data_IF_025068567674
#
_entry.id   IF_025068567674
#
_cell.length_a   1.000
_cell.length_b   1.000
_cell.length_c   1.000
_cell.angle_alpha   90.00
_cell.angle_beta   90.00
_cell.angle_gamma   90.00
#
_symmetry.space_group_name_H-M   'P 1'
#
loop_
_entity.id
_entity.type
_entity.pdbx_description
1 polymer ?
#
# COMPACT_ATOMS: atom_id res chain seq x y z
N UNK A 1 -18.71 30.10 54.83
CA UNK A 1 -18.27 30.05 53.15
C UNK A 1 -16.97 29.74 52.54
N UNK A 2 -17.17 28.47 52.30
CA UNK A 2 -16.00 27.89 51.90
C UNK A 2 -15.67 27.51 50.33
N UNK A 3 -14.73 28.23 49.83
CA UNK A 3 -14.65 28.84 48.54
C UNK A 3 -13.63 27.85 47.88
N UNK A 4 -14.95 26.55 47.11
CA UNK A 4 -13.87 25.46 46.61
C UNK A 4 -13.56 26.17 45.10
N UNK A 5 -12.38 25.68 44.73
CA UNK A 5 -11.22 26.23 43.72
C UNK A 5 -11.28 25.08 43.02
N UNK A 6 -12.10 25.21 41.93
CA UNK A 6 -11.94 24.10 40.67
C UNK A 6 -10.61 24.53 39.84
N UNK A 7 -10.09 23.42 40.54
CA UNK A 7 -8.50 23.46 39.48
C UNK A 7 -9.40 22.89 37.93
N UNK A 8 -9.04 23.65 36.95
CA UNK A 8 -9.42 23.43 35.47
C UNK A 8 -7.80 22.43 34.86
N UNK A 9 -7.82 21.48 35.02
CA UNK A 9 -6.86 20.44 34.13
C UNK A 9 -6.80 20.95 32.56
N UNK A 10 -6.23 21.90 31.85
CA UNK A 10 -6.20 21.44 30.26
C UNK A 10 -5.18 20.53 30.58
N UNK A 11 -5.83 18.98 29.76
CA UNK A 11 -5.31 18.03 29.31
C UNK A 11 -5.02 18.90 28.01
N UNK A 12 -3.56 19.18 27.58
CA UNK A 12 -3.16 18.86 26.04
C UNK A 12 -2.87 17.74 25.50
N UNK A 13 -3.62 17.04 24.86
CA UNK A 13 -3.34 16.17 24.31
C UNK A 13 -2.81 16.19 22.91
N UNK A 14 -1.43 16.31 23.22
CA UNK A 14 -0.38 16.27 22.14
C UNK A 14 -0.89 15.03 21.15
N UNK A 15 -1.64 15.26 19.73
CA UNK A 15 -1.68 14.32 18.84
C UNK A 15 -0.29 13.72 18.47
N UNK A 16 0.06 12.58 18.91
CA UNK A 16 1.49 12.09 18.17
C UNK A 16 1.39 12.27 16.82
N UNK A 17 1.79 13.02 15.89
CA UNK A 17 1.61 12.98 14.75
C UNK A 17 1.87 11.27 14.35
N UNK A 18 1.27 10.29 13.58
CA UNK A 18 1.49 9.00 13.65
C UNK A 18 2.45 8.44 12.48
N UNK A 19 3.41 8.26 12.63
CA UNK A 19 4.43 7.89 11.50
C UNK A 19 5.06 6.47 11.43
N UNK A 20 4.00 5.87 11.59
CA UNK A 20 4.14 4.19 11.63
C UNK A 20 4.00 3.74 9.79
N UNK A 21 3.00 4.17 9.02
CA UNK A 21 2.72 3.29 7.77
C UNK A 21 4.08 3.97 6.87
N UNK A 22 4.98 2.81 5.95
CA UNK A 22 5.60 3.45 4.72
C UNK A 22 5.41 2.52 3.65
N UNK A 23 4.26 2.14 3.27
CA UNK A 23 3.94 1.94 1.93
C UNK A 23 3.40 0.44 2.18
N UNK A 24 3.37 -0.23 0.57
CA UNK A 24 2.79 -1.61 0.72
C UNK A 24 2.11 -2.19 -0.74
N UNK A 25 1.70 -3.17 -1.27
CA UNK A 25 0.97 -3.93 -1.99
C UNK A 25 -0.07 -4.82 -1.57
N UNK A 26 -1.28 -4.80 -2.46
CA UNK A 26 -2.68 -5.75 -2.32
C UNK A 26 -3.30 -6.28 -3.62
N UNK A 27 -1.98 -7.29 -3.56
CA UNK A 27 -2.97 -8.23 -5.03
C UNK A 27 -3.67 -9.74 -4.83
N UNK A 28 -4.30 -10.17 -5.96
CA UNK A 28 -4.74 -11.30 -5.71
C UNK A 28 -5.04 -12.60 -6.85
N UNK A 29 -5.18 -13.69 -6.87
CA UNK A 29 -5.73 -14.68 -7.70
C UNK A 29 -6.31 -15.57 -7.20
N UNK A 30 -7.24 -15.79 -8.10
CA UNK A 30 -7.72 -17.35 -8.11
C UNK A 30 -6.66 -18.62 -7.36
N UNK A 31 -7.28 -19.49 -7.01
CA UNK A 31 -6.61 -20.83 -6.12
C UNK A 31 -6.26 -21.28 -7.68
N UNK A 32 -7.25 -21.97 -8.29
CA UNK A 32 -7.24 -22.51 -9.55
C UNK A 32 -7.66 -21.71 -10.56
N UNK A 33 -7.34 -21.26 -11.27
CA UNK A 33 -7.55 -20.68 -12.73
C UNK A 33 -8.67 -21.35 -13.18
N UNK A 34 -8.90 -22.42 -13.82
CA UNK A 34 -9.43 -23.47 -14.16
C UNK A 34 -10.86 -23.91 -13.76
N UNK A 35 -11.01 -23.45 -12.22
CA UNK A 35 -12.39 -23.46 -11.85
C UNK A 35 -13.53 -23.18 -11.78
N UNK A 36 -14.56 -24.27 -12.27
CA UNK A 36 -15.63 -24.20 -12.58
C UNK A 36 -16.96 -23.80 -11.06
N UNK A 37 -16.43 -23.56 -10.12
CA UNK A 37 -17.58 -23.66 -9.34
C UNK A 37 -17.89 -22.50 -8.38
N UNK A 38 -18.92 -22.06 -8.03
CA UNK A 38 -19.69 -21.14 -7.42
C UNK A 38 -19.80 -21.28 -6.04
N UNK A 39 -19.37 -20.72 -5.29
CA UNK A 39 -18.55 -19.36 -4.91
C UNK A 39 -16.89 -19.69 -5.85
N UNK A 40 -15.92 -19.18 -5.97
CA UNK A 40 -14.89 -18.95 -7.28
C UNK A 40 -14.00 -18.94 -5.69
N UNK A 41 -12.75 -19.82 -5.50
CA UNK A 41 -11.86 -19.42 -4.31
C UNK A 41 -10.60 -18.67 -4.73
N UNK A 42 -10.73 -17.48 -3.85
CA UNK A 42 -9.34 -16.30 -4.67
C UNK A 42 -8.48 -16.60 -3.00
N UNK A 43 -7.27 -16.06 -3.38
CA UNK A 43 -6.22 -15.74 -2.38
C UNK A 43 -5.61 -14.37 -2.55
N UNK A 44 -6.22 -13.41 -1.51
CA UNK A 44 -5.90 -11.98 -1.36
C UNK A 44 -4.35 -12.16 -0.78
N UNK A 45 -3.59 -11.20 -1.58
CA UNK A 45 -2.64 -10.99 -0.58
C UNK A 45 -1.74 -9.93 -0.37
N UNK A 46 -1.18 -9.77 1.07
CA UNK A 46 -1.40 -8.11 1.02
C UNK A 46 -0.02 -7.97 2.29
N UNK A 47 1.03 -7.35 1.47
CA UNK A 47 2.23 -6.78 1.95
C UNK A 47 2.73 -5.39 2.60
N UNK A 48 2.99 -4.85 3.28
CA UNK A 48 3.05 -3.76 4.43
C UNK A 48 4.32 -3.41 4.79
N UNK A 49 4.64 -2.18 4.75
CA UNK A 49 6.19 -2.01 5.21
C UNK A 49 5.74 -0.53 6.42
N UNK A 50 6.19 -0.46 8.07
CA UNK A 50 5.95 0.10 8.90
C UNK A 50 7.46 0.61 9.37
N UNK A 51 7.37 1.48 10.22
CA UNK A 51 8.30 1.81 10.49
C UNK A 51 9.01 1.54 11.74
N UNK A 52 9.85 1.09 12.05
CA UNK A 52 10.91 0.15 12.86
C UNK A 52 10.48 1.15 14.32
N UNK A 53 10.66 0.47 15.05
CA UNK A 53 10.21 0.66 17.07
C UNK A 53 8.89 1.10 16.75
N UNK A 54 8.26 1.70 15.92
CA UNK A 54 6.32 1.32 16.30
C UNK A 54 5.79 0.25 16.36
N UNK A 55 6.29 -0.24 14.95
CA UNK A 55 6.04 -1.58 14.87
C UNK A 55 6.63 -2.34 15.57
N UNK A 56 6.72 -3.83 16.32
CA UNK A 56 7.28 -4.60 16.55
C UNK A 56 7.31 -6.20 15.96
N UNK A 57 8.68 -6.50 14.64
CA UNK A 57 9.09 -7.34 14.33
C UNK A 57 10.56 -7.78 14.60
N UNK A 58 10.80 -8.91 15.25
CA UNK A 58 12.13 -9.17 15.62
C UNK A 58 12.66 -10.41 14.91
N UNK A 59 14.01 -10.75 15.21
CA UNK A 59 14.28 -11.79 14.40
C UNK A 59 13.68 -13.27 14.49
N UNK A 60 13.14 -13.45 16.07
CA UNK A 60 12.43 -14.50 16.81
C UNK A 60 11.11 -14.76 16.17
N UNK A 61 10.42 -13.41 16.39
CA UNK A 61 9.39 -13.07 15.58
C UNK A 61 8.99 -13.91 14.12
N UNK A 62 10.11 -13.16 12.96
CA UNK A 62 10.59 -14.15 11.73
C UNK A 62 10.46 -15.22 11.69
N UNK A 63 11.24 -15.99 12.66
CA UNK A 63 11.68 -17.29 12.65
C UNK A 63 10.57 -17.85 13.05
N UNK A 64 9.50 -17.71 14.03
CA UNK A 64 8.30 -18.28 14.26
C UNK A 64 7.13 -18.45 13.34
N UNK A 65 7.29 -17.27 12.46
CA UNK A 65 5.96 -16.68 11.62
C UNK A 65 5.15 -16.15 12.64
N UNK A 66 5.19 -15.59 13.76
CA UNK A 66 5.03 -14.61 14.65
C UNK A 66 4.45 -13.17 13.74
N UNK A 67 2.38 -13.10 14.05
CA UNK A 67 1.98 -11.77 13.20
C UNK A 67 3.00 -10.90 14.26
N UNK A 68 3.32 -9.55 13.14
CA UNK A 68 3.49 -8.05 13.61
C UNK A 68 2.41 -7.95 15.07
N UNK A 69 3.65 -7.61 15.69
CA UNK A 69 3.15 -6.61 17.15
C UNK A 69 3.09 -5.07 17.23
N UNK A 70 1.94 -4.81 18.16
CA UNK A 70 2.71 -2.98 17.72
C UNK A 70 2.62 -2.82 19.38
N UNK A 71 3.50 -1.61 19.44
CA UNK A 71 3.86 -1.31 21.00
C UNK A 71 2.97 -0.05 21.35
N UNK A 72 2.20 1.09 19.91
CA UNK A 72 1.51 2.13 20.33
C UNK A 72 -0.06 1.93 19.11
N UNK A 73 0.29 1.05 18.53
CA UNK A 73 -0.82 1.55 17.64
C UNK A 73 -2.02 0.06 17.27
N UNK A 74 -2.65 0.29 18.54
CA UNK A 74 -3.41 -1.13 19.07
C UNK A 74 -4.75 -1.34 17.94
N UNK A 75 -5.25 -0.56 16.60
CA UNK A 75 -6.28 -0.70 15.83
C UNK A 75 -5.50 -1.51 14.72
N UNK A 76 -4.39 -1.96 15.02
CA UNK A 76 -4.52 -2.59 13.88
C UNK A 76 -4.93 -4.53 14.16
N UNK A 77 -4.91 -4.92 15.36
CA UNK A 77 -5.43 -5.58 15.32
C UNK A 77 -6.61 -6.24 14.96
N UNK A 78 -7.18 -4.86 14.68
CA UNK A 78 -8.92 -5.34 14.14
C UNK A 78 -9.61 -4.60 12.29
N UNK A 79 -8.35 -3.86 12.43
CA UNK A 79 -8.45 -3.63 10.76
C UNK A 79 -8.28 -4.22 10.29
N UNK A 80 -9.06 -4.10 9.12
CA UNK A 80 -9.48 -4.92 8.14
C UNK A 80 -9.35 -4.14 6.32
N UNK A 81 -9.53 -5.09 5.73
CA UNK A 81 -9.19 -4.62 4.25
C UNK A 81 -10.74 -4.35 3.77
N UNK A 82 -11.18 -3.12 3.35
CA UNK A 82 -12.72 -2.42 3.17
C UNK A 82 -13.33 -2.31 1.83
N UNK A 83 -14.06 -2.71 1.59
CA UNK A 83 -14.73 -2.21 0.58
C UNK A 83 -14.88 -0.87 -0.05
N UNK A 84 -14.05 -0.49 -1.22
CA UNK A 84 -13.97 1.16 -1.81
C UNK A 84 -14.59 0.95 -2.54
N UNK A 85 -15.08 -0.23 -3.41
CA UNK A 85 -16.28 0.60 -4.75
C UNK A 85 -16.91 -0.56 -5.28
N UNK A 86 -18.07 -0.73 -5.68
CA UNK A 86 -19.38 -1.71 -6.31
C UNK A 86 -18.89 -3.57 -5.27
N UNK A 87 -18.51 -3.38 -3.67
CA UNK A 87 -18.99 -4.30 -3.14
C UNK A 87 -20.42 -4.10 -2.81
N UNK A 88 -21.55 -4.14 -3.26
CA UNK A 88 -23.25 -4.14 -2.91
C UNK A 88 -23.49 -5.88 -2.69
N UNK A 89 -24.66 -5.40 -2.27
CA UNK A 89 -25.17 -6.63 -1.25
C UNK A 89 -25.25 -7.76 -2.26
N UNK A 90 -24.50 -7.77 -3.21
CA UNK A 90 -24.42 -9.70 -3.97
C UNK A 90 -22.65 -9.72 -4.03
N UNK A 91 -21.91 -9.28 -3.38
CA UNK A 91 -20.28 -9.60 -3.10
C UNK A 91 -21.03 -10.42 -1.84
N UNK A 92 -21.69 -11.29 -2.08
CA UNK A 92 -22.49 -12.63 -0.90
C UNK A 92 -21.18 -13.30 0.28
N UNK A 93 -20.23 -13.40 -0.64
CA UNK A 93 -19.15 -13.84 -0.01
C UNK A 93 -17.79 -13.38 0.72
N UNK A 94 -17.80 -12.12 0.40
CA UNK A 94 -16.19 -10.95 0.82
C UNK A 94 -16.41 -11.00 2.41
N UNK A 95 -15.57 -11.55 2.89
CA UNK A 95 -15.37 -11.31 4.38
C UNK A 95 -14.12 -10.59 4.62
N UNK A 96 -14.32 -9.44 4.61
CA UNK A 96 -13.02 -8.07 4.89
C UNK A 96 -11.90 -9.12 6.06
N UNK A 97 -10.80 -9.38 4.79
CA UNK A 97 -10.11 -10.00 6.04
C UNK A 97 -9.30 -9.12 6.71
N UNK A 98 -8.49 -9.44 7.79
CA UNK A 98 -7.70 -8.69 8.42
C UNK A 98 -6.43 -7.43 7.79
N UNK A 99 -5.78 -6.99 8.03
CA UNK A 99 -4.87 -6.47 7.83
C UNK A 99 -3.51 -6.94 8.70
N UNK A 100 -3.20 -7.39 9.59
CA UNK A 100 -2.78 -7.66 10.24
C UNK A 100 -1.25 -8.71 9.82
N UNK A 101 -0.08 -8.39 9.04
CA UNK A 101 0.51 -9.46 8.60
C UNK A 101 1.45 -10.24 9.70
N UNK A 102 1.80 -11.46 8.78
CA UNK A 102 2.96 -12.04 9.52
C UNK A 102 4.09 -10.95 9.49
N UNK A 103 5.20 -10.69 10.29
CA UNK A 103 6.09 -10.30 10.44
C UNK A 103 7.25 -11.49 9.80
N UNK A 104 8.04 -10.93 8.79
CA UNK A 104 8.86 -11.57 7.33
C UNK A 104 10.04 -10.48 7.29
N UNK A 105 10.00 -9.25 7.61
CA UNK A 105 11.53 -8.97 7.85
C UNK A 105 11.21 -7.43 8.44
N UNK A 106 12.78 -7.17 9.10
CA UNK A 106 13.35 -5.89 9.93
C UNK A 106 14.71 -5.40 9.40
N UNK A 107 14.81 -4.40 9.20
CA UNK A 107 16.01 -3.24 8.62
C UNK A 107 16.26 -2.11 9.76
N UNK A 108 16.91 -2.12 10.59
CA UNK A 108 17.24 -0.93 11.81
C UNK A 108 17.91 -0.20 11.10
N UNK A 109 18.72 -0.21 9.98
CA UNK A 109 19.30 0.58 9.44
C UNK A 109 18.73 1.72 8.59
N UNK A 110 17.49 0.92 7.62
CA UNK A 110 16.68 1.82 6.71
C UNK A 110 15.26 1.78 7.78
N UNK A 111 15.50 1.63 9.03
CA UNK A 111 14.02 1.80 9.95
C UNK A 111 12.80 1.41 9.23
N UNK A 112 12.84 -0.08 9.16
CA UNK A 112 11.69 -0.22 8.51
C UNK A 112 11.28 -1.71 9.05
N UNK A 113 10.14 -2.21 8.94
CA UNK A 113 9.62 -3.64 9.06
C UNK A 113 8.86 -3.80 7.89
N UNK A 114 8.70 -5.02 7.58
CA UNK A 114 7.85 -5.41 6.41
C UNK A 114 7.04 -7.17 6.88
N UNK A 115 5.70 -7.11 6.68
CA UNK A 115 5.18 -8.62 6.77
C UNK A 115 4.17 -8.38 6.10
N UNK A 116 4.27 -9.74 5.49
CA UNK A 116 3.42 -10.14 4.17
C UNK A 116 1.60 -11.07 4.83
N UNK A 117 0.45 -11.04 4.57
CA UNK A 117 -0.34 -12.15 4.83
C UNK A 117 -1.13 -12.52 3.59
N UNK A 118 -1.40 -13.62 3.83
CA UNK A 118 -2.69 -14.64 2.50
C UNK A 118 -3.78 -14.76 3.07
N UNK A 119 -5.19 -14.30 2.61
CA UNK A 119 -6.67 -15.06 3.10
C UNK A 119 -7.28 -15.41 1.63
N UNK A 120 -7.69 -16.58 2.28
CA UNK A 120 -8.77 -16.96 1.39
C UNK A 120 -10.09 -16.67 1.15
N UNK A 121 -10.47 -16.21 -0.03
CA UNK A 121 -12.02 -15.63 0.31
C UNK A 121 -12.96 -16.48 -1.11
N UNK A 122 -13.74 -16.60 -1.07
CA UNK A 122 -15.15 -16.87 -1.14
C UNK A 122 -16.28 -16.15 -2.28
N UNK A 123 -15.81 -15.93 -3.53
CA UNK A 123 -16.16 -15.02 -4.21
C UNK A 123 -17.75 -15.45 -5.31
N UNK A 124 -18.27 -14.67 -5.62
CA UNK A 124 -19.28 -15.14 -6.67
C UNK A 124 -18.99 -14.83 -8.33
N UNK A 125 -19.27 -15.78 -9.12
CA UNK A 125 -19.05 -15.87 -10.41
C UNK A 125 -18.98 -14.09 -11.04
N UNK A 126 -18.17 -13.86 -11.49
CA UNK A 126 -18.44 -12.32 -12.07
C UNK A 126 -18.15 -11.04 -11.13
N UNK A 127 -17.76 -11.29 -9.87
CA UNK A 127 -17.79 -10.23 -9.02
C UNK A 127 -16.97 -9.34 -9.60
N UNK A 128 -16.83 -8.22 -9.29
CA UNK A 128 -16.06 -7.14 -9.66
C UNK A 128 -16.28 -6.05 -8.59
N UNK A 129 -15.00 -5.77 -8.20
CA UNK A 129 -15.22 -4.84 -7.22
C UNK A 129 -13.61 -3.86 -6.67
N UNK A 130 -13.63 -2.98 -6.15
CA UNK A 130 -12.69 -2.69 -5.51
C UNK A 130 -12.38 -3.01 -3.94
N UNK A 131 -11.37 -3.13 -3.50
CA UNK A 131 -11.39 -3.15 -1.93
C UNK A 131 -9.80 -2.56 -1.63
N UNK A 132 -9.73 -2.16 -0.32
CA UNK A 132 -8.49 -1.69 -0.02
C UNK A 132 -8.37 -1.06 1.10
N UNK A 133 -6.96 -0.96 1.96
CA UNK A 133 -6.89 -0.50 3.14
C UNK A 133 -6.50 1.31 3.69
N UNK A 134 -7.07 1.88 4.05
CA UNK A 134 -6.74 3.48 3.98
C UNK A 134 -6.34 3.62 5.76
N UNK A 135 -5.66 4.79 6.20
CA UNK A 135 -5.22 4.97 7.85
C UNK A 135 -5.20 6.53 7.36
N UNK A 136 -4.72 7.00 8.49
CA UNK A 136 -4.24 8.03 9.13
C UNK A 136 -2.97 7.92 9.71
N UNK A 137 -2.52 7.28 9.55
CA UNK A 137 -0.88 6.53 10.48
C UNK A 137 0.28 6.98 9.53
N UNK A 138 0.25 7.42 8.53
CA UNK A 138 1.44 7.80 7.43
C UNK A 138 2.49 8.78 7.71
N UNK A 139 3.57 8.60 7.38
CA UNK A 139 4.59 9.60 7.45
C UNK A 139 4.55 11.12 6.46
N UNK A 140 4.36 12.28 7.61
CA UNK A 140 4.68 13.03 6.94
C UNK A 140 5.47 13.60 6.35
N UNK A 141 5.17 14.20 4.79
CA UNK A 141 5.47 14.06 3.56
C UNK A 141 5.97 15.87 4.48
N UNK A 142 7.37 16.48 4.27
CA UNK A 142 7.95 17.60 4.98
C UNK A 142 7.20 18.93 4.08
N UNK A 143 7.30 18.74 2.56
CA UNK A 143 6.78 19.54 1.44
C UNK A 143 5.41 19.98 1.55
N UNK A 144 4.48 19.34 2.51
CA UNK A 144 3.10 19.36 2.27
C UNK A 144 2.60 19.76 4.15
N UNK A 145 2.78 21.22 4.12
CA UNK A 145 2.18 21.52 5.56
C UNK A 145 0.40 21.56 5.77
N UNK A 146 0.10 20.09 5.46
CA UNK A 146 -0.95 20.11 6.21
C UNK A 146 -1.02 18.70 6.79
N UNK A 147 -0.46 18.54 8.48
CA UNK A 147 -0.88 17.42 9.22
C UNK A 147 -1.61 15.48 9.17
N UNK A 148 -2.61 16.06 7.97
CA UNK A 148 -3.79 15.49 7.92
C UNK A 148 -3.52 14.36 7.11
N UNK A 149 -3.00 13.90 6.32
CA UNK A 149 -2.69 12.70 5.62
C UNK A 149 -2.98 11.41 5.37
N UNK A 150 -3.75 10.87 4.90
CA UNK A 150 -4.15 9.54 4.71
C UNK A 150 -3.58 8.60 3.79
N UNK A 151 -3.24 7.42 4.04
CA UNK A 151 -2.59 7.15 2.61
C UNK A 151 -3.87 5.73 1.95
N UNK A 152 -3.98 5.00 0.85
CA UNK A 152 -4.55 4.16 0.56
C UNK A 152 -3.84 3.03 -0.35
N UNK A 153 -4.21 2.02 0.06
CA UNK A 153 -3.53 1.38 -0.65
C UNK A 153 -4.92 0.15 -1.14
N UNK A 154 -5.06 -0.26 -2.83
CA UNK A 154 -6.23 -0.73 -3.07
C UNK A 154 -6.17 -2.11 -4.43
N UNK A 155 -7.10 -2.46 -4.60
CA UNK A 155 -7.01 -4.25 -5.90
C UNK A 155 -8.17 -3.55 -6.46
N UNK A 156 -8.77 -4.09 -7.46
CA UNK A 156 -9.60 -4.41 -8.13
C UNK A 156 -9.43 -5.80 -8.42
N UNK A 157 -10.59 -6.75 -7.60
CA UNK A 157 -10.60 -7.68 -8.10
C UNK A 157 -11.73 -8.20 -9.33
N UNK A 158 -12.12 -8.77 -10.14
CA UNK A 158 -12.26 -9.08 -11.08
C UNK A 158 -12.26 -10.78 -11.55
N UNK A 159 -13.39 -11.14 -10.87
CA UNK A 159 -13.71 -12.76 -11.69
C UNK A 159 -14.33 -13.34 -13.16
N UNK A 160 -14.30 -12.30 -13.72
CA UNK A 160 -15.38 -12.41 -14.74
C UNK A 160 -14.13 -13.13 -15.95
N UNK A 161 -14.67 -14.21 -16.31
CA UNK A 161 -13.91 -15.17 -17.63
C UNK A 161 -13.28 -14.53 -18.41
N UNK A 162 -11.90 -15.13 -18.88
CA UNK A 162 -10.88 -14.37 -19.82
C UNK A 162 -11.36 -14.89 -21.26
N UNK A 163 -10.76 -14.33 -22.16
CA UNK A 163 -11.58 -15.26 -23.39
C UNK A 163 -10.97 -16.29 -23.51
N UNK A 164 -9.75 -16.79 -23.14
CA UNK A 164 -9.47 -18.44 -23.20
C UNK A 164 -10.19 -19.49 -22.27
N UNK A 165 -11.20 -18.44 -21.57
CA UNK A 165 -12.36 -19.49 -20.43
C UNK A 165 -11.28 -19.51 -19.02
N UNK A 166 -10.21 -19.25 -18.63
CA UNK A 166 -9.38 -19.17 -17.21
C UNK A 166 -10.11 -17.74 -16.69
N UNK A 167 -9.99 -18.12 -15.43
CA UNK A 167 -9.97 -16.93 -14.15
C UNK A 167 -8.64 -16.21 -14.71
N UNK A 168 -8.74 -14.26 -14.45
CA UNK A 168 -7.85 -13.88 -14.48
C UNK A 168 -6.93 -13.74 -13.18
N UNK A 169 -5.60 -13.47 -13.13
CA UNK A 169 -4.53 -13.75 -11.95
C UNK A 169 -4.03 -12.06 -12.04
N UNK A 170 -4.61 -11.53 -11.26
CA UNK A 170 -4.07 -9.87 -11.22
C UNK A 170 -2.11 -10.18 -10.91
N UNK A 171 -1.71 -8.70 -11.97
CA UNK A 171 -0.29 -8.57 -11.88
C UNK A 171 0.42 -8.51 -10.52
N UNK A 172 1.36 -8.99 -9.91
CA UNK A 172 2.54 -8.69 -9.09
C UNK A 172 3.67 -7.76 -9.06
N UNK A 173 3.51 -6.64 -8.55
CA UNK A 173 4.83 -5.70 -8.49
C UNK A 173 4.95 -6.00 -7.14
N UNK A 174 6.89 -6.35 -6.95
CA UNK A 174 6.83 -6.03 -5.54
C UNK A 174 8.25 -5.46 -5.70
N UNK A 175 8.30 -3.83 -4.52
CA UNK A 175 9.02 -3.08 -4.42
C UNK A 175 8.74 -2.86 -2.60
N UNK A 176 10.05 -2.82 -2.07
CA UNK A 176 10.40 -2.50 -0.72
C UNK A 176 10.55 -0.84 -0.48
N UNK A 177 9.54 -0.98 0.45
CA UNK A 177 9.21 1.16 0.69
C UNK A 177 10.23 1.16 2.30
N UNK A 178 10.63 2.08 2.48
CA UNK A 178 11.02 3.21 1.51
C UNK A 178 12.28 2.84 1.21
N UNK A 179 12.76 4.07 -0.48
CA UNK A 179 13.49 3.76 -0.80
C UNK A 179 14.26 5.29 -0.86
N UNK A 180 15.46 5.14 0.00
CA UNK A 180 16.38 6.23 0.13
C UNK A 180 16.88 6.57 -1.31
N UNK A 181 16.94 8.12 -1.67
CA UNK A 181 17.93 8.55 -2.66
C UNK A 181 19.02 9.51 -2.17
N UNK A 182 20.00 9.50 -3.17
CA UNK A 182 20.84 10.56 -3.22
C UNK A 182 20.51 12.02 -3.27
N UNK A 183 20.73 13.18 -2.69
CA UNK A 183 20.17 14.50 -2.92
C UNK A 183 20.94 14.93 -4.49
N UNK A 184 19.99 16.24 -4.76
CA UNK A 184 20.46 16.02 -6.83
C UNK A 184 20.79 14.63 -7.27
N UNK A 185 20.73 14.00 -7.23
CA UNK A 185 21.01 12.71 -7.91
C UNK A 185 20.10 11.94 -8.74
N UNK A 186 20.25 12.04 -10.15
CA UNK A 186 18.83 11.42 -10.59
C UNK A 186 19.11 9.73 -10.26
N UNK A 187 17.95 9.14 -9.82
CA UNK A 187 18.07 7.52 -9.50
C UNK A 187 17.13 7.40 -10.66
N UNK A 188 17.35 5.87 -11.47
CA UNK A 188 16.12 5.08 -11.89
C UNK A 188 15.88 4.13 -10.93
N UNK A 189 14.16 4.03 -10.44
CA UNK A 189 14.24 2.79 -9.89
C UNK A 189 13.15 2.03 -10.47
N UNK A 190 13.56 0.86 -10.96
CA UNK A 190 12.38 -0.11 -11.56
C UNK A 190 11.71 -0.56 -10.40
N UNK A 191 10.19 -1.03 -10.84
CA UNK A 191 9.13 -1.85 -10.25
C UNK A 191 8.78 -3.23 -10.43
N UNK A 192 10.02 -4.22 -10.56
CA UNK A 192 9.24 -5.09 -10.89
C UNK A 192 7.97 -5.57 -11.12
N UNK A 193 7.63 -5.80 -11.83
CA UNK A 193 6.26 -6.77 -12.27
C UNK A 193 6.22 -7.53 -12.78
N UNK A 194 5.45 -8.61 -12.92
CA UNK A 194 5.30 -9.82 -13.41
C UNK A 194 3.70 -10.04 -13.45
N UNK A 195 2.97 -10.63 -14.36
CA UNK A 195 1.80 -11.35 -14.75
C UNK A 195 1.90 -13.18 -15.02
N UNK A 196 1.51 -13.59 -14.34
CA UNK A 196 0.95 -15.55 -14.32
C UNK A 196 0.82 -15.83 -15.49
N UNK A 197 -0.40 -14.51 -16.10
CA UNK A 197 -1.48 -15.04 -17.53
C UNK A 197 -0.69 -14.47 -18.60
N UNK A 198 0.56 -14.18 -18.49
CA UNK A 198 1.01 -13.70 -19.66
C UNK A 198 1.01 -12.30 -20.68
N UNK A 199 0.07 -11.52 -20.01
CA UNK A 199 -0.48 -10.36 -20.67
C UNK A 199 0.34 -9.29 -20.20
N UNK A 200 0.25 -8.35 -20.95
CA UNK A 200 1.17 -7.02 -21.28
C UNK A 200 0.67 -6.00 -19.57
N UNK A 201 2.17 -5.89 -18.75
CA UNK A 201 1.56 -5.38 -17.76
C UNK A 201 2.34 -3.49 -17.96
N UNK A 202 1.38 -2.73 -17.55
CA UNK A 202 1.72 -1.32 -17.43
C UNK A 202 1.72 -0.50 -16.05
N UNK A 203 2.78 0.26 -16.01
CA UNK A 203 2.21 1.07 -14.67
C UNK A 203 2.12 2.83 -15.36
N UNK A 204 0.99 2.91 -14.89
CA UNK A 204 0.74 4.53 -14.45
C UNK A 204 0.40 5.30 -12.74
N UNK A 205 0.25 6.17 -13.42
CA UNK A 205 -0.25 7.18 -11.93
C UNK A 205 -1.46 6.92 -11.87
N UNK A 206 -1.71 6.46 -9.95
CA UNK A 206 -3.00 5.99 -9.63
C UNK A 206 -3.62 7.24 -9.63
N UNK A 207 -5.31 7.09 -10.25
CA UNK A 207 -6.34 7.95 -10.00
C UNK A 207 -7.54 7.87 -9.50
N UNK A 208 -7.74 8.96 -9.24
CA UNK A 208 -9.13 9.22 -8.14
C UNK A 208 -8.96 8.64 -6.63
N UNK A 209 -10.40 8.45 -5.95
CA UNK A 209 -10.41 7.87 -4.86
C UNK A 209 -10.52 6.24 -4.38
N UNK A 210 -10.55 5.66 -5.88
CA UNK A 210 -10.83 4.13 -5.89
C UNK A 210 -9.07 3.29 -5.85
N UNK A 211 -8.42 4.23 -6.74
CA UNK A 211 -6.99 4.12 -7.03
C UNK A 211 -6.31 4.00 -6.08
N UNK A 212 -6.89 5.04 -4.80
CA UNK A 212 -5.93 5.64 -4.15
C UNK A 212 -4.83 6.66 -4.77
N UNK A 213 -5.69 7.64 -6.00
CA UNK A 213 -4.27 8.22 -6.51
C UNK A 213 -4.03 9.80 -5.59
N UNK A 214 -4.70 9.61 -4.38
CA UNK A 214 -4.46 10.94 -3.47
C UNK A 214 -4.02 10.49 -2.38
N UNK A 215 -2.62 11.23 -1.92
CA UNK A 215 -2.17 10.98 -0.53
C UNK A 215 -3.25 12.07 -0.07
N UNK A 216 -4.38 11.47 0.68
CA UNK A 216 -5.19 12.43 0.38
C UNK A 216 -5.46 13.24 2.36
N UNK A 217 -5.63 14.46 2.39
CA UNK A 217 -5.84 15.22 3.77
C UNK A 217 -7.13 15.23 4.03
N UNK A 218 -7.27 14.73 5.63
CA UNK A 218 -8.63 13.87 6.08
C UNK A 218 -9.28 15.24 6.30
N UNK A 219 -8.90 16.90 5.65
CA UNK A 219 -9.77 17.70 6.10
C UNK A 219 -9.26 18.58 4.96
N UNK A 220 -9.85 19.19 3.72
CA UNK A 220 -10.25 20.14 2.87
C UNK A 220 -9.15 19.85 1.46
N UNK A 221 -8.97 19.03 1.26
CA UNK A 221 -8.51 18.97 -0.16
C UNK A 221 -7.38 19.22 -0.69
N UNK A 222 -6.34 18.97 0.33
CA UNK A 222 -5.00 19.74 -0.29
C UNK A 222 -4.14 18.24 -1.28
N UNK A 223 -4.01 19.17 -2.46
CA UNK A 223 -3.73 18.45 -3.62
C UNK A 223 -2.24 18.06 -3.07
N UNK A 224 -1.83 16.67 -3.02
CA UNK A 224 -0.38 16.53 -3.42
C UNK A 224 -0.25 16.48 -4.89
N UNK A 225 0.62 17.48 -5.11
CA UNK A 225 1.35 17.29 -6.59
C UNK A 225 2.68 16.46 -6.66
N UNK A 226 2.81 15.11 -7.31
CA UNK A 226 4.30 15.06 -7.25
C UNK A 226 5.21 16.27 -8.07
N UNK A 227 6.57 16.49 -7.46
CA UNK A 227 7.30 17.04 -7.98
C UNK A 227 7.23 16.74 -9.60
N UNK A 228 7.73 17.97 -9.96
CA UNK A 228 8.05 17.78 -11.71
C UNK A 228 9.19 17.04 -11.88
N UNK A 229 10.15 16.89 -11.88
CA UNK A 229 11.55 15.75 -11.41
C UNK A 229 11.17 14.61 -11.06
N UNK A 230 9.62 13.82 -10.64
CA UNK A 230 9.39 12.29 -10.44
C UNK A 230 8.72 11.97 -11.69
N UNK A 231 9.54 11.35 -12.83
CA UNK A 231 8.42 10.74 -13.52
C UNK A 231 8.18 9.09 -13.91
N UNK A 232 7.20 8.13 -14.04
CA UNK A 232 7.12 7.02 -14.39
C UNK A 232 6.48 6.99 -15.70
N UNK A 233 7.23 5.54 -16.43
CA UNK A 233 7.26 5.04 -17.60
C UNK A 233 6.46 4.33 -17.38
N UNK A 234 5.62 4.13 -18.44
CA UNK A 234 4.61 2.81 -18.74
C UNK A 234 5.49 0.71 -18.61
N UNK A 235 6.38 1.37 -18.58
CA UNK A 235 7.51 0.24 -18.66
C UNK A 235 7.80 -0.03 -17.28
N UNK A 236 7.24 0.40 -15.94
CA UNK A 236 6.91 0.50 -14.75
C UNK A 236 8.53 1.36 -13.94
N UNK A 237 9.20 1.81 -14.48
CA UNK A 237 10.61 2.32 -14.57
C UNK A 237 10.20 4.21 -13.56
N UNK A 238 10.31 4.13 -12.66
CA UNK A 238 10.55 5.51 -11.94
C UNK A 238 11.83 6.10 -11.95
N UNK A 239 12.00 7.69 -12.44
CA UNK A 239 12.92 8.13 -12.65
C UNK A 239 12.42 9.72 -11.46
N UNK A 240 13.44 9.50 -10.57
CA UNK A 240 13.16 10.56 -9.76
C UNK A 240 14.79 11.66 -9.25
N UNK A 241 14.81 12.57 -8.84
CA UNK A 241 15.64 13.32 -8.59
C UNK A 241 15.16 14.43 -7.01
N UNK A 242 15.75 13.45 -6.29
CA UNK A 242 15.76 14.28 -4.50
C UNK A 242 16.17 16.25 -4.63
N UNK A 243 15.37 16.74 -4.35
CA UNK A 243 16.02 18.03 -4.37
C UNK A 243 16.88 18.30 -2.93
N UNK A 244 15.89 17.73 -2.23
CA UNK A 244 15.50 18.46 -0.47
C UNK A 244 16.30 17.22 0.63
N UNK A 245 17.57 17.65 1.45
CA UNK A 245 17.64 16.20 2.16
C UNK A 245 16.52 16.38 3.48
N UNK A 246 16.66 14.84 3.80
CA UNK A 246 15.47 14.44 4.65
C UNK A 246 14.12 14.65 4.39
N UNK A 247 14.17 15.17 3.09
CA UNK A 247 12.63 14.83 2.39
C UNK A 247 11.85 13.62 2.12
N UNK A 248 10.67 13.54 2.15
CA UNK A 248 9.77 12.42 1.83
C UNK A 248 8.78 12.72 0.55
N UNK A 249 9.20 11.57 -0.39
CA UNK A 249 7.49 11.58 -1.51
C UNK A 249 7.24 10.14 -1.07
N UNK A 250 5.76 10.31 -1.47
CA UNK A 250 4.59 9.57 -1.73
C UNK A 250 4.46 9.29 -3.03
N UNK A 251 4.33 8.16 -3.43
CA UNK A 251 4.15 7.65 -4.61
C UNK A 251 3.09 6.75 -5.01
N UNK A 252 1.69 6.64 -5.31
CA UNK A 252 1.05 6.01 -5.80
C UNK A 252 0.89 5.42 -6.99
N UNK A 253 1.16 4.07 -7.42
CA UNK A 253 1.66 3.81 -8.72
C UNK A 253 0.39 2.20 -8.77
N UNK A 254 -0.37 2.41 -10.02
CA UNK A 254 -1.21 1.73 -10.29
C UNK A 254 -0.54 0.66 -11.43
N UNK A 255 -0.61 -0.55 -11.21
CA UNK A 255 0.26 -1.57 -12.19
C UNK A 255 -1.57 -2.55 -12.71
N UNK A 256 -1.76 -1.76 -14.08
CA UNK A 256 -3.10 -2.80 -15.16
C UNK A 256 -2.50 -3.73 -15.67
N UNK A 257 -3.32 -4.45 -16.11
CA UNK A 257 -2.80 -5.60 -17.30
C UNK A 257 -3.88 -5.42 -18.13
N UNK A 258 -3.27 -6.51 -19.15
CA UNK A 258 -3.86 -6.24 -20.35
C UNK A 258 -4.33 -7.70 -21.33
N UNK A 259 -4.84 -8.44 -21.69
CA UNK A 259 -5.10 -9.95 -22.19
C UNK A 259 -4.29 -9.84 -23.55
N UNK A 260 -4.44 -8.48 -24.36
CA UNK A 260 -3.67 -8.32 -25.62
C UNK A 260 -3.05 -7.03 -25.98
N UNK A 261 -2.26 -6.56 -26.82
CA UNK A 261 -1.83 -5.63 -27.24
C UNK A 261 -3.01 -4.99 -28.02
N UNK A 262 -3.86 -5.23 -27.82
CA UNK A 262 -5.20 -4.81 -28.83
C UNK A 262 -6.95 -4.65 -28.32
N UNK A 263 -7.19 -5.09 -27.26
CA UNK A 263 -8.49 -5.63 -26.94
C UNK A 263 -8.81 -5.07 -25.27
N UNK A 264 -9.89 -5.21 -25.64
CA UNK A 264 -10.81 -4.03 -24.51
C UNK A 264 -10.84 -4.72 -23.12
N UNK A 265 -10.78 -3.68 -22.29
CA UNK A 265 -10.92 -3.85 -20.79
C UNK A 265 -11.26 -4.85 -19.82
N UNK A 266 -10.12 -6.06 -19.47
CA UNK A 266 -10.89 -7.01 -19.07
C UNK A 266 -9.96 -6.34 -17.50
N UNK A 267 -10.16 -5.41 -16.99
CA UNK A 267 -8.98 -4.68 -16.09
C UNK A 267 -8.92 -6.10 -14.84
N UNK A 268 -7.96 -6.54 -14.14
CA UNK A 268 -7.59 -6.82 -12.65
C UNK A 268 -6.22 -5.65 -13.15
N UNK A 269 -6.50 -5.27 -11.63
CA UNK A 269 -6.00 -3.48 -11.71
C UNK A 269 -5.41 -3.58 -10.11
N UNK A 270 -4.14 -3.75 -9.63
CA UNK A 270 -3.49 -3.67 -8.64
C UNK A 270 -2.98 -1.97 -8.51
N UNK A 271 -3.09 -1.26 -6.97
CA UNK A 271 -2.33 -0.25 -6.63
C UNK A 271 -1.55 -0.90 -5.96
N UNK A 272 -0.49 -0.47 -5.74
CA UNK A 272 1.15 -0.15 -4.97
C UNK A 272 1.30 1.24 -4.59
N UNK A 273 1.64 1.46 -3.11
CA UNK A 273 2.35 2.89 -2.55
C UNK A 273 3.35 2.60 -1.93
N UNK A 274 4.50 3.12 -2.47
CA UNK A 274 5.72 3.47 -2.45
C UNK A 274 6.12 5.01 -1.12
N UNK A 275 6.99 4.87 0.00
CA UNK A 275 7.49 6.10 0.28
C UNK A 275 9.21 6.05 0.00
N UNK A 276 9.19 7.07 -0.77
CA UNK A 276 10.91 7.85 -0.76
C UNK A 276 11.25 8.70 -0.58
N UNK A 277 12.63 8.26 0.35
CA UNK A 277 13.22 9.68 1.05
C UNK A 277 14.71 10.04 0.54
N UNK A 278 14.82 11.29 -0.03
CA UNK A 278 15.96 11.95 -0.15
C UNK A 278 17.04 11.91 0.77
N UNK A 279 18.04 11.63 0.72
CA UNK A 279 19.53 11.52 2.08
C UNK A 279 20.64 12.05 1.07
N UNK A 280 21.53 12.96 2.22
CA UNK A 280 22.60 13.65 1.89
C UNK A 280 23.55 12.30 1.31
N UNK A 281 23.99 12.51 0.16
CA UNK A 281 25.26 11.69 -0.36
C UNK A 281 26.44 11.24 0.25
N UNK A 282 26.73 12.13 1.56
CA UNK A 282 27.91 11.89 2.50
C UNK A 282 27.38 10.49 3.64
N UNK A 283 26.13 10.08 3.11
CA UNK A 283 25.77 8.94 4.29
C UNK A 283 26.10 7.67 3.76
N UNK A 284 25.67 7.70 2.20
CA UNK A 284 25.93 6.89 1.28
C UNK A 284 27.50 6.31 1.17
N UNK A 285 28.18 6.39 1.95
CA UNK A 285 29.81 5.66 2.01
C UNK A 285 30.05 4.24 1.78
N UNK A 286 30.12 3.66 0.83
CA UNK A 286 30.09 2.28 0.56
C UNK A 286 31.51 1.61 1.37
N UNK A 287 31.59 2.13 2.27
CA UNK A 287 32.63 1.75 3.10
C UNK A 287 31.66 1.02 4.84
N UNK A 288 30.88 -0.55 4.60
CA UNK A 288 30.65 -1.02 5.64
C UNK A 288 29.76 -1.77 5.29
#
# INVERSE_FOLDING_TARGET
MLVTLISFVILFTYQVAAFHFLGGTITWRPENISASGNPVKIIIIQTYSWTDGRIVCTPTAIANSNLINYRTYSTLATDTLKCLSNCGSTSSGYIPPLIRPICTDQSTLVGTVVGQRSDIEWLYLNDNFTVGYTDNGWRPLPTITDATYQWCLSTNINLYLRTDGYYNTAPVATVMSPINIPQNVPQTIPIPVSDANGDNVRCRWSEGATECGLVFPTVGGGNYSLPSNITLSSDCIIVVTGDIIDNWYAITVMIAEFENRKSQFHTGNHTQVMNMTSVDSRFLDPKY
#
